data_IF_353011301933
#
_entry.id   IF_353011301933
#
_cell.length_a   1.000
_cell.length_b   1.000
_cell.length_c   1.000
_cell.angle_alpha   90.00
_cell.angle_beta   90.00
_cell.angle_gamma   90.00
#
_symmetry.space_group_name_H-M   'P 1'
#
loop_
_entity.id
_entity.type
_entity.pdbx_description
1 polymer ?
#
# COMPACT_ATOMS: atom_id res chain seq x y z
N UNK A 1 1.84 15.34 2.52
CA UNK A 1 2.09 13.64 1.84
C UNK A 1 1.26 13.31 3.50
N UNK A 2 -0.08 12.65 2.90
CA UNK A 2 -0.71 12.16 3.74
C UNK A 2 -0.68 11.13 3.91
N UNK A 3 0.16 9.84 5.17
CA UNK A 3 0.12 8.73 5.07
C UNK A 3 -0.88 8.62 5.96
N UNK A 4 -1.27 7.31 5.56
CA UNK A 4 -2.52 6.96 6.51
C UNK A 4 -2.05 5.67 7.71
N UNK A 5 -2.60 5.51 8.97
CA UNK A 5 -2.09 4.78 9.85
C UNK A 5 -3.36 3.61 9.56
N UNK A 6 -2.80 1.96 9.61
CA UNK A 6 -3.61 0.82 8.97
C UNK A 6 -4.14 0.77 10.62
N UNK A 7 -3.82 1.43 11.46
CA UNK A 7 -5.07 1.11 12.71
C UNK A 7 -6.13 2.25 12.60
N UNK A 8 -5.77 3.20 12.26
CA UNK A 8 -7.25 4.37 11.61
C UNK A 8 -8.05 3.62 10.51
N UNK A 9 -7.31 3.73 9.41
CA UNK A 9 -8.08 3.08 8.29
C UNK A 9 -7.17 2.11 7.82
N UNK A 10 -8.19 1.13 6.98
CA UNK A 10 -7.35 0.44 6.00
C UNK A 10 -8.07 0.60 4.38
N UNK A 11 -6.91 0.91 3.20
CA UNK A 11 -7.39 1.04 2.07
C UNK A 11 -8.80 0.86 1.41
N UNK A 12 -9.53 0.52 -0.07
CA UNK A 12 -10.40 0.29 -0.56
C UNK A 12 -9.42 -1.09 -0.98
N UNK A 13 -10.07 -2.50 -1.04
CA UNK A 13 -9.45 -3.39 -1.53
C UNK A 13 -9.24 -3.39 -2.77
N UNK A 14 -8.09 -3.94 -3.16
CA UNK A 14 -7.58 -3.67 -4.50
C UNK A 14 -6.75 -2.41 -5.09
N UNK A 15 -7.31 -1.48 -4.60
CA UNK A 15 -6.73 -0.19 -5.08
C UNK A 15 -4.95 0.20 -4.22
N UNK A 16 -4.45 0.43 -5.43
CA UNK A 16 -2.90 0.47 -5.39
C UNK A 16 -2.46 1.95 -4.55
N UNK A 17 -1.71 1.29 -3.62
CA UNK A 17 -0.97 2.35 -2.40
C UNK A 17 0.34 1.63 -2.40
N UNK A 18 1.43 2.76 -1.85
CA UNK A 18 2.60 2.51 -1.07
C UNK A 18 2.78 2.60 -0.02
N UNK A 19 3.39 1.83 0.70
CA UNK A 19 3.56 1.15 2.43
C UNK A 19 4.58 1.19 2.87
N UNK A 20 4.77 1.81 4.01
CA UNK A 20 5.43 1.60 4.96
C UNK A 20 5.78 0.22 6.07
N UNK A 21 6.36 -0.49 5.50
CA UNK A 21 6.57 -1.89 6.14
C UNK A 21 7.51 -2.00 6.64
N UNK A 22 7.77 -2.68 8.00
CA UNK A 22 9.00 -2.65 9.29
C UNK A 22 9.75 -0.75 8.96
N UNK A 23 9.29 0.17 8.88
CA UNK A 23 9.92 1.26 8.91
C UNK A 23 9.99 1.43 7.91
N UNK A 24 10.63 0.75 6.66
CA UNK A 24 10.71 0.94 5.41
C UNK A 24 9.82 1.18 4.62
N UNK A 25 10.36 2.46 3.63
CA UNK A 25 9.51 2.41 2.03
C UNK A 25 9.66 1.56 1.81
N UNK A 26 8.18 0.77 0.81
CA UNK A 26 8.51 -0.28 -0.08
C UNK A 26 8.36 0.65 -1.51
N UNK A 27 9.28 -0.32 -2.16
CA UNK A 27 9.95 1.04 -3.73
C UNK A 27 8.81 0.25 -4.73
N UNK A 28 7.39 0.30 -4.12
CA UNK A 28 6.56 -0.42 -5.31
C UNK A 28 5.41 -0.85 -4.71
N UNK A 29 4.40 -0.73 -5.45
CA UNK A 29 2.80 0.06 -5.40
C UNK A 29 2.37 -1.98 -4.65
N UNK A 30 1.21 -1.57 -3.70
CA UNK A 30 0.58 -2.97 -3.19
C UNK A 30 -0.81 -2.64 -3.12
N UNK A 31 -1.76 -3.93 -3.28
CA UNK A 31 -2.97 -3.75 -2.95
C UNK A 31 -3.09 -5.05 -1.46
N UNK A 32 -3.90 -4.32 -0.91
CA UNK A 32 -4.80 -5.26 0.14
C UNK A 32 -5.75 -6.34 -0.36
N UNK A 33 -5.43 -7.63 0.07
CA UNK A 33 -6.25 -8.93 -0.13
C UNK A 33 -7.11 -9.12 0.73
N UNK A 34 -8.20 -10.00 0.81
CA UNK A 34 -8.38 -11.39 1.84
C UNK A 34 -7.50 -12.08 1.15
N UNK A 35 -6.65 -13.63 1.99
CA UNK A 35 -6.21 -14.53 1.91
C UNK A 35 -6.41 -16.07 2.02
N UNK A 36 -7.38 -15.95 2.64
CA UNK A 36 -8.38 -17.21 3.40
C UNK A 36 -9.66 -17.00 3.83
N UNK A 37 -10.20 -17.90 4.25
CA UNK A 37 -11.81 -17.47 5.18
C UNK A 37 -11.61 -18.05 6.07
N UNK A 38 -10.38 -17.20 6.96
CA UNK A 38 -10.26 -16.71 8.39
C UNK A 38 -10.12 -15.14 8.71
N UNK A 39 -10.36 -14.39 7.72
CA UNK A 39 -10.12 -13.11 7.41
C UNK A 39 -8.88 -12.70 7.59
N UNK A 40 -7.50 -13.70 6.85
CA UNK A 40 -6.41 -13.52 6.76
C UNK A 40 -6.31 -12.01 5.58
N UNK A 41 -5.99 -10.89 6.24
CA UNK A 41 -5.69 -9.11 5.11
C UNK A 41 -3.91 -9.98 4.24
N UNK A 42 -3.67 -9.65 3.34
CA UNK A 42 -2.12 -9.87 2.57
C UNK A 42 -2.31 -8.57 2.02
N UNK A 43 -0.92 -8.19 2.16
CA UNK A 43 -0.62 -6.73 0.82
C UNK A 43 0.43 -7.41 -0.03
N UNK A 44 -0.09 -7.77 -1.00
CA UNK A 44 0.23 -8.31 -2.26
C UNK A 44 1.26 -7.45 -3.19
N UNK A 45 2.18 -6.96 -3.73
CA UNK A 45 2.47 -6.22 -4.97
C UNK A 45 1.87 -6.30 -5.99
N UNK A 46 1.82 -4.68 -6.49
CA UNK A 46 0.48 -4.44 -7.71
C UNK A 46 1.29 -5.06 -9.20
N UNK A 47 0.58 -5.90 -9.92
CA UNK A 47 1.09 -6.48 -10.81
C UNK A 47 2.10 -7.96 -10.38
N UNK A 48 2.61 -8.17 -9.18
CA UNK A 48 3.20 -9.48 -9.06
C UNK A 48 2.37 -10.01 -7.84
N UNK A 49 1.18 -11.09 -7.84
CA UNK A 49 0.74 -11.63 -6.75
C UNK A 49 1.40 -12.40 -6.04
N UNK A 50 2.87 -12.79 -7.10
CA UNK A 50 3.43 -14.06 -5.54
C UNK A 50 4.60 -13.23 -4.74
N UNK A 51 4.41 -12.08 -5.06
CA UNK A 51 5.26 -11.36 -4.01
C UNK A 51 4.29 -10.51 -3.22
N UNK A 52 4.75 -10.75 -2.24
CA UNK A 52 3.73 -10.41 -1.17
C UNK A 52 4.27 -9.94 0.68
N UNK A 53 4.08 -9.13 1.36
CA UNK A 53 4.03 -9.28 2.61
C UNK A 53 3.62 -9.21 4.15
N UNK A 54 3.22 -9.45 4.94
CA UNK A 54 2.43 -9.62 6.10
C UNK A 54 1.79 -8.48 6.29
N UNK A 55 0.33 -8.52 6.86
CA UNK A 55 -0.22 -7.93 7.31
C UNK A 55 0.32 -6.85 8.27
N UNK A 56 0.65 -7.26 9.82
CA UNK A 56 0.62 -6.51 10.61
C UNK A 56 2.37 -6.55 10.49
N UNK A 57 3.13 -6.19 9.16
CA UNK A 57 4.32 -5.59 9.61
C UNK A 57 3.56 -4.25 9.18
N UNK A 58 3.20 -3.80 7.77
CA UNK A 58 2.89 -2.58 7.35
C UNK A 58 1.76 -1.59 8.56
N UNK A 59 2.48 0.00 8.75
CA UNK A 59 1.99 0.26 9.58
C UNK A 59 1.26 1.42 8.66
N UNK A 60 1.73 2.40 7.80
CA UNK A 60 1.39 3.20 7.74
C UNK A 60 1.00 3.11 5.30
N UNK A 61 0.05 3.96 5.15
CA UNK A 61 0.12 3.66 3.40
C UNK A 61 -0.52 4.32 2.70
N UNK A 62 -0.31 5.23 1.30
CA UNK A 62 -0.80 6.51 0.72
C UNK A 62 -0.93 5.38 -0.27
N UNK A 63 -2.82 6.53 -0.93
CA UNK A 63 -2.97 5.62 -2.46
C UNK A 63 -2.04 6.01 -3.81
N UNK A 64 -2.12 5.30 -4.20
CA UNK A 64 -1.18 6.27 -5.66
C UNK A 64 -1.32 7.50 -6.33
N UNK A 65 -2.93 7.64 -6.20
CA UNK A 65 -3.87 8.74 -6.85
C UNK A 65 -3.20 9.90 -6.22
N UNK A 66 -2.84 9.90 -4.42
CA UNK A 66 -2.50 10.99 -3.72
C UNK A 66 -1.25 11.32 -3.41
N UNK A 67 -0.52 10.61 -4.11
CA UNK A 67 1.33 11.17 -4.51
C UNK A 67 0.92 12.45 -5.28
N UNK A 68 1.65 13.59 -4.94
CA UNK A 68 1.69 14.60 -5.78
C UNK A 68 2.58 14.40 -6.95
N UNK A 69 1.91 14.11 -8.14
CA UNK A 69 3.10 14.18 -9.67
C UNK A 69 4.27 15.65 -9.31
N UNK A 70 5.39 15.18 -9.66
CA UNK A 70 6.16 16.48 -10.33
C UNK A 70 5.59 17.37 -11.32
N UNK A 71 5.41 18.33 -11.17
CA UNK A 71 4.71 19.35 -12.52
C UNK A 71 5.63 19.58 -13.57
N UNK A 72 5.74 19.50 -14.71
CA UNK A 72 6.04 19.95 -16.01
C UNK A 72 7.10 20.84 -15.66
N UNK A 73 8.40 21.07 -15.93
CA UNK A 73 8.91 22.17 -15.88
C UNK A 73 8.13 22.99 -16.64
N UNK A 74 8.61 24.81 -16.17
CA UNK A 74 7.77 25.97 -16.45
C UNK A 74 9.17 26.24 -17.80
N UNK A 75 8.80 26.25 -19.52
CA UNK A 75 9.25 26.57 -20.60
C UNK A 75 9.79 28.14 -20.45
#
# INVERSE_FOLDING_TARGET
MNWIKTSEQMPSTSSPVLIIYRGQIQWGFFMLKGYDCAESYRWFAYGNQREWVPFRGVTHWIYAVDIPLPQPPEE
#
